data_IF_103225037418
#
_entry.id   IF_103225037418
#
_cell.length_a   1.000
_cell.length_b   1.000
_cell.length_c   1.000
_cell.angle_alpha   90.00
_cell.angle_beta   90.00
_cell.angle_gamma   90.00
#
_symmetry.space_group_name_H-M   'P 1'
#
loop_
_entity.id
_entity.type
_entity.pdbx_description
1 polymer ?
#
# COMPACT_ATOMS: atom_id res chain seq x y z
N UNK A 1 -9.63 -23.22 -15.26
CA UNK A 1 -10.19 -21.62 -15.38
C UNK A 1 -11.26 -21.16 -14.68
N UNK A 2 -12.48 -21.68 -13.95
CA UNK A 2 -13.31 -21.34 -12.89
C UNK A 2 -12.99 -21.10 -11.56
N UNK A 3 -11.74 -21.86 -11.15
CA UNK A 3 -11.34 -21.84 -9.73
C UNK A 3 -10.92 -20.49 -9.66
N UNK A 4 -9.70 -19.81 -11.04
CA UNK A 4 -9.06 -18.82 -10.87
C UNK A 4 -9.78 -17.45 -10.81
N UNK A 5 -10.96 -17.22 -11.35
CA UNK A 5 -12.30 -16.46 -10.83
C UNK A 5 -12.01 -15.97 -9.41
N UNK A 6 -12.83 -17.71 -9.33
CA UNK A 6 -12.96 -17.35 -7.73
C UNK A 6 -11.97 -17.19 -6.73
N UNK A 7 -11.07 -17.73 -6.94
CA UNK A 7 -9.59 -16.88 -5.99
C UNK A 7 -9.84 -15.53 -5.96
N UNK A 8 -9.66 -14.92 -7.42
CA UNK A 8 -9.68 -13.64 -7.88
C UNK A 8 -10.69 -12.80 -7.31
N UNK A 9 -12.06 -13.08 -7.00
CA UNK A 9 -13.02 -12.66 -6.50
C UNK A 9 -12.90 -12.54 -5.22
N UNK A 10 -12.74 -13.75 -4.56
CA UNK A 10 -12.03 -14.06 -2.63
C UNK A 10 -11.18 -13.01 -2.43
N UNK A 11 -10.21 -12.72 -3.40
CA UNK A 11 -8.81 -11.88 -2.72
C UNK A 11 -9.19 -10.54 -3.02
N UNK A 12 -10.38 -10.08 -4.31
CA UNK A 12 -10.85 -8.51 -3.61
C UNK A 12 -11.80 -8.53 -2.40
N UNK A 13 -12.58 -9.55 -2.21
CA UNK A 13 -13.62 -9.21 -1.29
C UNK A 13 -13.00 -8.89 0.12
N UNK A 14 -11.56 -10.10 0.66
CA UNK A 14 -10.76 -10.03 1.50
C UNK A 14 -10.05 -8.44 1.17
N UNK A 15 -9.73 -8.44 0.46
CA UNK A 15 -8.70 -6.53 0.94
C UNK A 15 -9.68 -5.68 0.77
N UNK A 16 -11.05 -5.42 0.69
CA UNK A 16 -11.75 -4.95 0.73
C UNK A 16 -12.62 -4.88 2.43
N UNK A 17 -12.43 -5.89 2.76
CA UNK A 17 -12.95 -5.87 4.02
C UNK A 17 -11.90 -5.91 5.26
N UNK A 18 -11.00 -6.02 4.92
CA UNK A 18 -9.57 -5.32 5.16
C UNK A 18 -9.25 -4.17 5.60
N UNK A 19 -9.20 -3.93 4.14
CA UNK A 19 -9.31 -2.38 3.45
C UNK A 19 -10.14 -1.23 4.77
N UNK A 20 -11.79 -1.79 5.22
CA UNK A 20 -12.73 -1.35 5.91
C UNK A 20 -12.37 -1.53 7.35
N UNK A 21 -11.51 -2.50 7.44
CA UNK A 21 -11.37 -2.92 9.01
C UNK A 21 -10.09 -1.76 9.54
N UNK A 22 -9.34 -2.10 8.89
CA UNK A 22 -8.41 -1.21 8.52
C UNK A 22 -8.68 0.46 8.74
N UNK A 23 -9.42 1.17 8.23
CA UNK A 23 -10.01 2.63 8.00
C UNK A 23 -10.50 2.63 9.41
N UNK A 24 -11.28 1.80 9.95
CA UNK A 24 -11.79 2.23 11.41
C UNK A 24 -11.00 2.16 12.54
N UNK A 25 -9.89 1.97 12.70
CA UNK A 25 -8.10 1.70 13.50
C UNK A 25 -7.53 2.48 13.49
N UNK A 26 -7.18 3.31 12.14
CA UNK A 26 -6.30 3.84 11.43
C UNK A 26 -5.59 5.20 11.62
N UNK A 27 -5.09 5.46 12.47
CA UNK A 27 -4.79 6.87 13.18
C UNK A 27 -4.43 7.50 11.50
N UNK A 28 -4.58 8.78 11.49
CA UNK A 28 -4.11 10.19 10.59
C UNK A 28 -2.76 9.49 9.91
N UNK A 29 -2.07 9.57 10.78
CA UNK A 29 -0.24 8.99 10.88
C UNK A 29 -0.34 7.89 9.77
N UNK A 30 -0.99 6.70 10.33
CA UNK A 30 -0.78 5.30 9.98
C UNK A 30 -1.20 5.05 8.06
N UNK A 31 -2.42 6.08 7.71
CA UNK A 31 -2.89 6.44 6.87
C UNK A 31 -1.93 7.32 5.67
N UNK A 32 -1.25 8.63 6.04
CA UNK A 32 -0.34 9.11 5.45
C UNK A 32 0.95 8.00 5.39
N UNK A 33 1.65 7.87 6.35
CA UNK A 33 2.65 6.65 6.26
C UNK A 33 1.93 5.68 4.68
N UNK A 34 0.92 4.99 5.24
CA UNK A 34 0.19 3.68 3.92
C UNK A 34 0.56 4.98 2.35
N UNK A 35 -0.43 5.40 2.39
CA UNK A 35 -0.31 6.47 1.03
C UNK A 35 1.30 6.96 0.70
N UNK A 36 1.98 7.09 1.83
CA UNK A 36 3.31 7.45 1.15
C UNK A 36 4.13 6.18 0.67
N UNK A 37 3.81 5.25 1.75
CA UNK A 37 4.96 3.95 1.35
C UNK A 37 4.35 3.57 -0.39
N UNK A 38 2.72 3.79 -0.33
CA UNK A 38 2.26 2.71 -1.78
C UNK A 38 2.94 3.85 -2.52
N UNK A 39 2.40 5.22 -3.16
CA UNK A 39 2.52 6.00 -4.02
C UNK A 39 4.14 6.34 -4.23
N UNK A 40 5.03 5.96 -3.11
CA UNK A 40 6.76 5.87 -3.32
C UNK A 40 7.39 4.70 -3.68
N UNK A 41 6.74 3.48 -3.51
CA UNK A 41 7.13 2.70 -4.39
C UNK A 41 6.18 2.34 -5.07
N UNK A 42 5.43 2.62 -5.77
CA UNK A 42 4.53 2.61 -7.25
C UNK A 42 5.72 3.32 -8.15
N UNK A 43 6.10 4.88 -7.37
CA UNK A 43 6.54 5.69 -8.17
C UNK A 43 8.39 4.75 -8.42
N UNK A 44 8.72 4.51 -7.29
CA UNK A 44 10.22 3.58 -7.44
C UNK A 44 10.36 3.02 -8.00
N UNK A 45 9.30 1.50 -7.98
CA UNK A 45 9.21 0.62 -8.87
C UNK A 45 9.03 1.01 -10.99
N UNK A 46 8.12 2.66 -11.26
CA UNK A 46 7.80 2.82 -12.68
C UNK A 46 9.07 3.31 -13.11
N UNK A 47 10.38 3.93 -11.74
CA UNK A 47 11.46 4.70 -12.40
C UNK A 47 12.63 3.70 -12.52
N UNK A 48 12.43 2.80 -11.88
CA UNK A 48 14.14 1.87 -11.14
C UNK A 48 13.60 0.46 -11.90
N UNK A 49 12.52 -0.08 -12.24
CA UNK A 49 11.96 -1.28 -12.37
C UNK A 49 12.65 -2.56 -11.40
N UNK A 50 13.05 -2.15 -10.50
CA UNK A 50 13.60 -3.28 -9.61
C UNK A 50 13.14 -3.16 -7.87
N UNK A 51 13.16 -4.33 -7.49
CA UNK A 51 12.73 -3.97 -6.00
C UNK A 51 13.32 -3.74 -5.06
N UNK A 52 14.97 -2.89 -5.34
CA UNK A 52 15.43 -1.76 -4.32
C UNK A 52 14.71 -1.04 -4.98
N UNK A 53 14.59 -0.54 -6.17
CA UNK A 53 13.99 0.86 -6.15
C UNK A 53 12.41 0.86 -5.74
N UNK A 54 11.88 0.11 -5.74
CA UNK A 54 10.11 0.16 -5.12
C UNK A 54 10.62 -0.28 -3.94
N UNK A 55 11.63 -0.63 -2.66
CA UNK A 55 11.58 -0.54 -1.32
C UNK A 55 12.27 0.60 -1.00
N UNK A 56 13.32 1.32 -1.47
CA UNK A 56 13.47 2.60 -1.46
C UNK A 56 12.50 3.65 -1.43
N UNK A 57 11.48 3.55 -2.90
CA UNK A 57 10.65 4.58 -2.93
C UNK A 57 9.31 4.20 -1.70
N UNK A 58 9.23 3.12 -1.80
CA UNK A 58 8.06 2.95 -0.11
C UNK A 58 8.51 3.56 0.95
N UNK A 59 10.37 2.95 1.56
CA UNK A 59 10.64 3.66 2.62
C UNK A 59 10.43 5.06 2.76
N UNK A 60 10.99 5.53 1.73
CA UNK A 60 11.03 7.15 1.82
C UNK A 60 9.81 7.61 2.05
N UNK A 61 8.77 7.45 1.01
CA UNK A 61 7.68 7.93 1.13
C UNK A 61 7.11 7.37 2.72
N UNK A 62 7.45 6.28 3.19
CA UNK A 62 6.50 6.26 4.20
C UNK A 62 7.36 6.77 5.78
N UNK A 63 8.19 7.32 5.65
CA UNK A 63 9.17 7.72 6.79
C UNK A 63 8.52 9.40 6.35
N UNK A 64 8.63 9.87 5.38
CA UNK A 64 8.20 11.42 5.14
C UNK A 64 6.04 11.39 5.30
N UNK A 65 5.65 10.49 5.28
CA UNK A 65 4.12 10.19 5.78
C UNK A 65 4.33 10.20 6.86
N UNK A 66 4.82 9.08 7.76
CA UNK A 66 4.80 9.25 9.07
C UNK A 66 5.11 10.64 9.91
N UNK A 67 6.27 11.28 9.17
CA UNK A 67 6.48 12.66 9.64
C UNK A 67 5.67 13.66 9.68
N UNK A 68 5.05 13.78 8.24
CA UNK A 68 4.31 15.04 7.87
C UNK A 68 2.90 14.61 8.30
N UNK A 69 2.67 13.36 8.52
CA UNK A 69 1.29 13.30 9.26
C UNK A 69 1.37 13.70 11.42
N UNK A 70 1.37 14.01 11.48
CA UNK A 70 2.26 14.59 12.82
C UNK A 70 2.03 16.41 13.16
#
# INVERSE_FOLDING_TARGET
MKTFHRIGALATVIAVVASLSACDGMTTRQRDTAIGAGVGGAAGAAIGGNALSTLGGAAVGGVIGNQVGK
#
